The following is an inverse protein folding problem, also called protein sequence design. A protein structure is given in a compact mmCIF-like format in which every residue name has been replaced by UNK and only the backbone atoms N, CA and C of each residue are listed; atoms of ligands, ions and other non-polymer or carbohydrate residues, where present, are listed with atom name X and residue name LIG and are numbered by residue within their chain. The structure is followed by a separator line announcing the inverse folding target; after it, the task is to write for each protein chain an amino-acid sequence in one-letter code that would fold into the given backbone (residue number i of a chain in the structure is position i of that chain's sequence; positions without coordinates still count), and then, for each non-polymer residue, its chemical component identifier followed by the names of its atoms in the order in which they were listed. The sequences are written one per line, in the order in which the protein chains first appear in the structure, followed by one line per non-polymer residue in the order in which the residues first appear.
data_IF_790988090590
#
_entry.id   IF_790988090590
#
_cell.length_a   1.000
_cell.length_b   1.000
_cell.length_c   1.000
_cell.angle_alpha   90.00
_cell.angle_beta   90.00
_cell.angle_gamma   90.00
#
_symmetry.space_group_name_H-M   'P 1'
#
loop_
_entity.id
_entity.type
_entity.pdbx_description
1 polymer ?
#
# COMPACT_ATOMS: atom_id res chain seq x y z
N UNK A 1 -6.61 -12.90 -14.21
CA UNK A 1 -5.93 -13.84 -13.07
C UNK A 1 -5.66 -12.61 -12.08
N UNK A 2 -5.19 -12.64 -10.85
CA UNK A 2 -5.00 -12.44 -9.93
C UNK A 2 -4.36 -10.69 -9.77
N UNK A 3 -5.15 -9.37 -9.84
CA UNK A 3 -4.43 -7.93 -10.17
C UNK A 3 -5.06 -7.27 -9.09
N UNK A 4 -5.41 -7.77 -7.90
CA UNK A 4 -5.90 -6.91 -7.21
C UNK A 4 -5.13 -7.07 -5.90
N UNK A 5 -4.69 -6.22 -4.87
CA UNK A 5 -4.36 -5.98 -3.38
C UNK A 5 -4.90 -5.08 -2.65
N UNK A 6 -5.17 -5.95 -1.41
CA UNK A 6 -5.75 -4.90 -0.53
C UNK A 6 -5.12 -5.13 0.86
N UNK A 7 -4.90 -3.87 1.10
CA UNK A 7 -4.07 -3.15 2.38
C UNK A 7 -5.10 -2.50 3.07
N UNK A 8 -5.48 -3.36 4.80
CA UNK A 8 -6.58 -2.78 5.66
C UNK A 8 -5.94 -1.76 6.42
N UNK A 9 -6.07 -0.68 6.61
CA UNK A 9 -6.09 0.46 7.35
C UNK A 9 -6.51 1.11 8.42
N UNK A 10 -6.70 0.72 9.34
CA UNK A 10 -7.26 1.24 10.84
C UNK A 10 -6.55 3.05 11.02
N UNK A 11 -5.43 3.69 10.81
CA UNK A 11 -4.78 4.64 10.16
C UNK A 11 -4.20 4.97 9.30
N UNK A 12 -3.97 6.12 9.49
CA UNK A 12 -3.55 6.82 8.28
C UNK A 12 -1.53 6.63 8.37
N UNK A 13 -1.10 6.71 9.59
CA UNK A 13 0.21 6.89 9.49
C UNK A 13 1.01 5.45 9.53
N UNK A 14 0.93 4.25 8.34
CA UNK A 14 1.16 3.56 8.19
C UNK A 14 0.81 3.03 6.65
N UNK A 15 1.54 3.69 5.92
CA UNK A 15 1.66 3.90 4.50
C UNK A 15 2.52 2.27 3.99
N UNK A 16 1.97 2.44 2.71
CA UNK A 16 2.72 0.96 2.01
C UNK A 16 4.12 1.40 2.11
N UNK A 17 4.70 0.02 2.29
CA UNK A 17 6.46 0.25 2.12
C UNK A 17 6.71 -0.46 0.87
N UNK A 18 7.76 0.57 0.16
CA UNK A 18 7.59 0.55 -1.53
C UNK A 18 8.19 -0.85 -1.57
N UNK A 19 9.57 -1.40 -1.00
CA UNK A 19 10.38 -2.19 -1.55
C UNK A 19 9.62 -4.07 -1.26
N UNK A 20 8.33 -3.97 -0.04
CA UNK A 20 7.74 -4.96 -0.09
C UNK A 20 7.00 -4.87 -1.10
N UNK A 21 6.14 -3.93 -1.25
CA UNK A 21 4.80 -3.96 -2.33
C UNK A 21 5.98 -3.96 -3.69
N UNK A 22 6.96 -3.48 -4.09
CA UNK A 22 7.68 -3.78 -5.32
C UNK A 22 7.62 -5.56 -4.97
N UNK A 23 8.72 -6.01 -4.30
CA UNK A 23 8.17 -7.86 -4.28
C UNK A 23 6.93 -8.57 -4.58
N UNK A 24 5.72 -8.11 -3.50
CA UNK A 24 4.62 -8.62 -4.08
C UNK A 24 4.09 -8.64 -5.86
N UNK A 25 4.45 -7.16 -6.24
CA UNK A 25 3.85 -7.04 -7.28
C UNK A 25 4.34 -7.76 -8.15
N UNK A 26 5.56 -8.17 -8.40
CA UNK A 26 7.08 -8.44 -9.25
C UNK A 26 6.24 -9.99 -9.35
N UNK A 27 5.89 -10.41 -8.22
CA UNK A 27 5.90 -11.82 -8.27
C UNK A 27 3.92 -12.19 -8.59
N UNK A 28 2.90 -11.17 -8.93
CA UNK A 28 2.26 -11.14 -9.10
C UNK A 28 1.96 -11.85 -10.62
N UNK A 29 1.37 -12.28 -10.78
CA UNK A 29 0.82 -13.29 -12.22
C UNK A 29 0.39 -12.23 -13.32
N UNK A 30 -0.41 -11.34 -13.10
CA UNK A 30 -1.11 -9.70 -14.00
C UNK A 30 0.20 -9.01 -13.80
N UNK A 31 1.32 -9.42 -13.47
CA UNK A 31 2.55 -8.35 -13.80
C UNK A 31 3.14 -9.22 -14.30
N UNK A 32 3.58 -10.39 -14.32
CA UNK A 32 4.43 -11.35 -15.17
C UNK A 32 3.89 -11.38 -16.21
N UNK A 33 2.52 -12.06 -16.43
CA UNK A 33 2.71 -12.50 -17.81
C UNK A 33 1.79 -11.42 -18.61
N UNK A 34 1.80 -10.47 -18.39
CA UNK A 34 0.75 -9.46 -19.23
C UNK A 34 2.17 -7.81 -18.89
N UNK A 35 2.46 -7.75 -19.77
CA UNK A 35 2.82 -6.37 -19.64
C UNK A 35 2.17 -4.93 -19.69
N UNK A 36 0.63 -4.95 -19.94
CA UNK A 36 -0.46 -3.97 -19.81
C UNK A 36 -1.21 -3.85 -18.63
N UNK A 37 -1.29 -5.43 -17.35
CA UNK A 37 -2.08 -5.24 -17.29
C UNK A 37 -1.49 -4.25 -15.64
N UNK A 38 -2.84 -3.54 -15.07
CA UNK A 38 -2.69 -2.59 -14.15
C UNK A 38 -2.82 -3.83 -12.96
N UNK A 39 -2.33 -3.35 -11.78
CA UNK A 39 -2.16 -3.54 -10.60
C UNK A 39 -3.13 -2.93 -9.52
N UNK A 40 -4.34 -3.31 -9.05
CA UNK A 40 -5.09 -2.60 -7.94
C UNK A 40 -4.50 -2.71 -6.33
N UNK A 41 -4.40 -1.58 -6.45
CA UNK A 41 -4.01 -1.44 -4.08
C UNK A 41 -5.26 -0.81 -3.90
N UNK A 42 -6.13 -1.90 -3.42
CA UNK A 42 -7.20 -1.01 -2.45
C UNK A 42 -6.63 -0.82 -1.08
N UNK A 43 -7.11 0.32 -0.18
CA UNK A 43 -6.67 0.91 0.97
C UNK A 43 -8.14 0.56 1.18
N UNK A 44 -9.06 -0.64 2.41
CA UNK A 44 -9.83 -0.39 2.80
C UNK A 44 -9.71 0.08 4.23
N UNK A 45 -10.29 1.05 4.12
CA UNK A 45 -10.61 1.87 5.41
C UNK A 45 -11.70 2.22 5.83
N UNK A 46 -11.97 2.33 7.62
CA UNK A 46 -13.03 2.39 7.69
C UNK A 46 -13.74 4.02 7.66
N UNK A 47 -15.09 3.91 7.83
CA UNK A 47 -15.56 5.61 7.43
C UNK A 47 -15.00 6.59 7.95
N UNK A 48 -14.33 6.42 9.36
CA UNK A 48 -14.25 8.04 9.79
C UNK A 48 -12.91 8.48 9.44
N UNK A 49 -12.17 7.13 8.59
CA UNK A 49 -10.94 8.17 7.65
C UNK A 49 -11.44 8.19 6.71
N UNK A 50 -12.12 7.91 5.98
CA UNK A 50 -12.34 7.54 4.65
C UNK A 50 -12.69 8.96 4.08
N UNK A 51 -13.20 10.12 4.33
CA UNK A 51 -13.52 10.94 3.96
C UNK A 51 -12.47 12.51 3.70
N UNK A 52 -11.30 12.01 4.29
CA UNK A 52 -10.13 12.89 4.89
C UNK A 52 -9.04 11.87 4.51
N UNK A 53 -8.91 10.61 3.59
CA UNK A 53 -8.32 9.81 3.05
C UNK A 53 -7.42 10.66 1.91
N UNK A 54 -6.56 10.50 1.84
CA UNK A 54 -5.45 11.09 0.81
C UNK A 54 -4.44 9.97 0.53
N UNK A 55 -4.26 9.76 -1.01
CA UNK A 55 -3.39 8.48 -1.73
C UNK A 55 -2.22 8.71 -0.93
N UNK A 56 -1.51 7.14 -0.65
CA UNK A 56 -0.50 7.39 0.29
C UNK A 56 0.84 7.69 -0.76
N UNK A 57 1.41 8.00 -0.40
CA UNK A 57 3.03 8.18 -0.50
C UNK A 57 3.90 7.13 -0.34
N UNK A 58 4.82 6.39 -1.12
CA UNK A 58 5.51 4.98 -0.55
C UNK A 58 6.54 5.38 0.41
N UNK A 59 6.87 4.62 1.25
CA UNK A 59 8.07 4.66 2.27
C UNK A 59 8.89 3.80 2.07
N UNK A 60 10.36 4.12 2.20
CA UNK A 60 11.29 3.15 2.81
C UNK A 60 11.42 3.14 4.11
N UNK A 61 11.91 1.72 4.72
CA UNK A 61 12.86 1.66 5.71
C UNK A 61 14.35 2.05 6.07
N UNK A 62 14.48 2.84 6.99
CA UNK A 62 15.57 3.28 6.88
C UNK A 62 16.68 2.75 8.13
N UNK A 63 17.61 1.81 7.93
CA UNK A 63 17.94 1.47 9.35
C UNK A 63 18.83 2.50 9.73
N UNK A 64 18.26 2.68 11.23
CA UNK A 64 19.19 3.59 12.06
C UNK A 64 20.38 3.15 12.47
N UNK A 65 21.64 3.48 12.18
CA UNK A 65 22.96 2.87 12.57
C UNK A 65 22.81 3.66 14.23
N UNK A 66 22.58 2.06 15.01
CA UNK A 66 22.98 2.56 16.82
C UNK A 66 21.24 2.68 17.29
N UNK A 67 20.11 2.34 17.01
CA UNK A 67 18.95 2.11 17.28
C UNK A 67 18.15 1.54 17.25
N UNK A 68 17.41 0.84 17.88
CA UNK A 68 16.56 -0.87 17.19
C UNK A 68 14.89 -0.07 16.49
N UNK A 69 15.16 0.97 16.21
CA UNK A 69 13.62 1.94 15.75
C UNK A 69 13.91 1.93 14.23
N UNK A 70 13.36 0.92 13.33
CA UNK A 70 12.86 1.82 12.31
C UNK A 70 12.39 2.79 12.36
N UNK A 71 13.21 3.97 11.47
CA UNK A 71 12.74 4.91 10.90
C UNK A 71 12.01 4.91 9.45
N UNK A 72 11.14 5.26 8.50
CA UNK A 72 10.36 5.27 7.18
C UNK A 72 10.73 6.47 6.72
N UNK A 73 11.47 6.76 5.44
CA UNK A 73 11.46 8.11 4.57
C UNK A 73 10.95 7.84 3.60
N UNK A 74 10.13 9.22 3.25
CA UNK A 74 9.32 9.16 1.83
C UNK A 74 10.36 8.72 0.74
N UNK A 75 9.74 7.76 0.08
CA UNK A 75 10.33 7.30 -1.34
C UNK A 75 10.19 8.33 -2.55
N UNK A 76 11.01 8.33 -3.57
CA UNK A 76 11.18 8.75 -4.43
C UNK A 76 10.62 7.77 -5.39
N UNK A 77 9.01 7.95 -5.99
CA UNK A 77 8.76 6.96 -7.32
C UNK A 77 9.15 7.12 -8.22
N UNK A 78 10.29 6.28 -8.73
CA UNK A 78 10.79 5.98 -9.73
C UNK A 78 11.07 4.38 -9.98
N UNK A 79 10.28 3.81 -9.47
CA UNK A 79 9.99 2.19 -9.64
C UNK A 79 8.97 1.74 -11.10
N UNK A 80 9.55 1.25 -12.39
CA UNK A 80 8.81 0.52 -13.12
C UNK A 80 7.72 -0.22 -12.80
N UNK A 81 8.06 -0.79 -11.63
CA UNK A 81 6.77 -2.04 -10.95
C UNK A 81 5.57 -0.54 -10.41
N UNK A 82 6.16 0.37 -9.87
CA UNK A 82 4.55 0.95 -8.88
C UNK A 82 4.16 2.20 -10.06
N UNK A 83 4.55 2.00 -11.25
CA UNK A 83 3.66 2.98 -12.47
C UNK A 83 2.80 2.01 -13.10
N UNK A 84 2.57 0.67 -12.37
CA UNK A 84 1.53 -0.15 -12.76
C UNK A 84 0.66 -0.38 -12.05
N UNK A 85 0.69 -0.18 -10.62
CA UNK A 85 0.08 0.10 -9.59
C UNK A 85 -0.88 1.39 -9.43
N UNK A 86 -2.17 0.78 -9.20
CA UNK A 86 -3.12 1.90 -9.50
C UNK A 86 -3.84 1.93 -7.79
N UNK A 87 -3.64 3.00 -6.94
CA UNK A 87 -4.22 3.24 -5.63
C UNK A 87 -5.99 3.69 -5.89
N UNK A 88 -6.78 2.79 -5.01
CA UNK A 88 -8.08 3.00 -4.58
C UNK A 88 -8.18 2.92 -3.61
N UNK A 89 -9.42 3.20 -3.03
CA UNK A 89 -9.68 3.41 -1.80
C UNK A 89 -11.14 3.04 -1.45
N UNK A 90 -11.71 2.06 -0.62
CA UNK A 90 -12.60 1.38 -0.06
C UNK A 90 -13.28 2.11 1.07
N UNK A 91 -14.37 2.36 1.32
CA UNK A 91 -14.62 2.75 2.84
C UNK A 91 -15.61 1.59 2.90
N UNK A 92 -15.39 0.80 4.11
CA UNK A 92 -16.04 -0.31 5.03
C UNK A 92 -16.37 0.18 6.18
N UNK A 93 -18.44 0.03 6.37
CA UNK A 93 -18.78 0.67 7.37
C UNK A 93 -18.74 -0.80 8.34
N UNK A 94 -18.11 -0.50 9.60
CA UNK A 94 -17.73 -1.80 10.11
C UNK A 94 -17.90 -1.47 11.61
N UNK A 95 -18.99 -1.62 12.23
CA UNK A 95 -19.23 -1.43 13.51
C UNK A 95 -18.07 -2.61 14.88
N UNK A 96 -17.20 -2.05 15.26
CA UNK A 96 -16.36 -2.89 16.10
C UNK A 96 -17.19 -2.97 17.46
N UNK A 97 -17.57 -3.77 17.64
CA UNK A 97 -18.79 -4.08 18.30
C UNK A 97 -17.60 -4.58 19.95
N UNK A 98 -17.71 -3.59 20.81
CA UNK A 98 -17.16 -4.14 21.87
C UNK A 98 -17.83 -5.59 22.58
N UNK A 99 -17.76 -6.53 23.04
CA UNK A 99 -18.28 -7.32 23.96
C UNK A 99 -18.13 -7.03 25.09
#
# INVERSE_FOLDING_TARGET
MPDTIFQVMTSIEHPPLRNELIQIVENMPAYRDSKKSKIRLYFVVPQQIFATFEYQKYRVTKKNKGTDIDSTKLAKNKSKVLNRVEQWVLCIDYQIKHK
#
